data_IF_794129844802
#
_entry.id   IF_794129844802
#
_cell.length_a   1.000
_cell.length_b   1.000
_cell.length_c   1.000
_cell.angle_alpha   90.00
_cell.angle_beta   90.00
_cell.angle_gamma   90.00
#
_symmetry.space_group_name_H-M   'P 1'
#
loop_
_entity.id
_entity.type
_entity.pdbx_description
1 polymer ?
#
# COMPACT_ATOMS: atom_id res chain seq x y z
N UNK A 1 -110.54 2.01 -14.71
CA UNK A 1 -110.02 2.39 -13.00
C UNK A 1 -108.70 1.32 -12.81
N UNK A 2 -107.89 1.95 -13.52
CA UNK A 2 -107.04 2.16 -11.97
C UNK A 2 -106.63 0.99 -11.17
N UNK A 3 -105.64 0.58 -11.20
CA UNK A 3 -104.57 -0.56 -10.30
C UNK A 3 -103.53 -0.47 -10.95
N UNK A 4 -102.95 0.62 -9.67
CA UNK A 4 -101.10 0.63 -9.63
C UNK A 4 -101.07 -0.05 -8.33
N UNK A 5 -100.27 -1.20 -8.66
CA UNK A 5 -99.28 -1.68 -7.46
C UNK A 5 -98.11 -2.11 -7.86
N UNK A 6 -96.97 -1.40 -6.91
CA UNK A 6 -95.59 -1.41 -6.85
C UNK A 6 -95.18 -2.55 -6.81
N UNK A 7 -94.26 -2.88 -7.20
CA UNK A 7 -93.30 -4.13 -7.05
C UNK A 7 -92.06 -3.33 -6.64
N UNK A 8 -91.64 -3.06 -5.35
CA UNK A 8 -90.37 -2.84 -5.09
C UNK A 8 -88.96 -3.87 -5.42
N UNK A 9 -88.36 -3.65 -6.09
CA UNK A 9 -86.84 -4.23 -6.96
C UNK A 9 -85.69 -3.77 -5.81
N UNK A 10 -85.60 -4.62 -4.98
CA UNK A 10 -83.98 -4.58 -4.09
C UNK A 10 -83.49 -4.90 -5.45
N UNK A 11 -82.56 -3.46 -5.33
CA UNK A 11 -81.32 -3.16 -5.82
C UNK A 11 -80.22 -4.23 -5.60
N UNK A 12 -79.32 -5.30 -5.64
CA UNK A 12 -78.53 -5.72 -5.24
C UNK A 12 -77.04 -4.58 -5.21
N UNK A 13 -76.42 -4.44 -4.45
CA UNK A 13 -74.64 -4.13 -4.42
C UNK A 13 -74.19 -4.82 -5.47
N UNK A 14 -73.20 -3.83 -6.56
CA UNK A 14 -72.30 -4.39 -6.90
C UNK A 14 -72.04 -2.67 -8.04
N UNK A 15 -71.22 -1.79 -6.84
CA UNK A 15 -70.60 -0.90 -7.44
C UNK A 15 -69.29 -2.00 -8.32
N UNK A 16 -69.54 -1.83 -9.73
CA UNK A 16 -68.25 -1.80 -10.21
C UNK A 16 -67.20 -1.38 -10.42
N UNK A 17 -66.35 -2.28 -9.83
CA UNK A 17 -64.43 -2.37 -9.63
C UNK A 17 -63.86 -1.87 -10.70
N UNK A 18 -64.42 -0.58 -11.61
CA UNK A 18 -63.63 -0.76 -13.38
C UNK A 18 -63.13 1.05 -13.05
N UNK A 19 -63.18 1.65 -12.72
CA UNK A 19 -62.71 2.96 -12.13
C UNK A 19 -61.75 3.49 -11.45
N UNK A 20 -60.97 2.61 -11.29
CA UNK A 20 -59.49 2.84 -9.88
C UNK A 20 -58.52 2.52 -10.53
N UNK A 21 -58.49 2.47 -12.26
CA UNK A 21 -57.09 2.06 -12.93
C UNK A 21 -56.71 2.93 -14.54
N UNK A 22 -56.60 4.23 -13.75
CA UNK A 22 -56.20 4.98 -14.67
C UNK A 22 -55.70 6.43 -14.18
N UNK A 23 -55.12 6.31 -13.34
CA UNK A 23 -54.11 7.19 -12.53
C UNK A 23 -52.66 6.44 -12.61
N UNK A 24 -52.07 6.16 -13.58
CA UNK A 24 -50.85 6.07 -13.71
C UNK A 24 -49.62 6.81 -14.80
N UNK A 25 -50.35 7.57 -14.58
CA UNK A 25 -48.98 8.55 -16.15
C UNK A 25 -48.90 9.82 -15.72
N UNK A 26 -47.53 10.17 -15.05
CA UNK A 26 -47.35 11.30 -15.19
C UNK A 26 -46.22 11.66 -13.76
N UNK A 27 -45.27 10.62 -13.42
CA UNK A 27 -44.46 10.42 -12.65
C UNK A 27 -43.13 9.80 -13.77
N UNK A 28 -43.29 9.64 -14.74
CA UNK A 28 -42.20 8.76 -15.48
C UNK A 28 -41.30 9.76 -16.08
N UNK A 29 -41.53 11.29 -15.92
CA UNK A 29 -40.40 12.24 -16.26
C UNK A 29 -39.99 13.13 -15.59
N UNK A 30 -40.05 12.35 -14.19
CA UNK A 30 -39.23 13.21 -13.02
C UNK A 30 -37.45 12.84 -13.18
N UNK A 31 -37.73 11.21 -13.39
CA UNK A 31 -36.68 10.27 -13.05
C UNK A 31 -35.92 10.54 -14.35
N UNK A 32 -35.88 10.63 -15.35
CA UNK A 32 -35.26 10.81 -16.75
C UNK A 32 -34.24 11.38 -16.74
N UNK A 33 -34.00 12.87 -15.43
CA UNK A 33 -33.30 13.56 -15.10
C UNK A 33 -32.88 13.34 -14.18
N UNK A 34 -32.47 12.90 -13.49
CA UNK A 34 -31.89 12.48 -12.20
C UNK A 34 -31.10 10.88 -12.61
N UNK A 35 -29.37 11.04 -12.83
CA UNK A 35 -28.79 9.94 -12.54
C UNK A 35 -29.07 9.12 -11.45
N UNK A 36 -29.48 7.86 -11.12
CA UNK A 36 -29.30 6.80 -10.49
C UNK A 36 -28.04 7.08 -9.64
N UNK A 37 -28.51 6.96 -8.20
CA UNK A 37 -27.93 7.22 -7.00
C UNK A 37 -26.41 6.40 -6.61
N UNK A 38 -26.23 5.43 -7.53
CA UNK A 38 -25.17 4.52 -8.03
C UNK A 38 -24.44 5.61 -8.84
N UNK A 39 -25.06 5.76 -10.03
CA UNK A 39 -24.06 6.52 -11.00
C UNK A 39 -23.23 7.64 -10.70
N UNK A 40 -24.11 8.66 -9.93
CA UNK A 40 -23.32 9.78 -8.83
C UNK A 40 -22.23 9.12 -8.13
N UNK A 41 -22.22 8.02 -7.56
CA UNK A 41 -21.62 7.72 -6.66
C UNK A 41 -20.09 7.23 -7.34
N UNK A 42 -20.63 6.31 -8.49
CA UNK A 42 -19.29 5.80 -8.99
C UNK A 42 -18.81 6.67 -10.07
N UNK A 43 -19.40 7.70 -10.62
CA UNK A 43 -18.71 8.87 -11.71
C UNK A 43 -18.20 9.22 -10.74
N UNK A 44 -18.37 10.26 -8.79
CA UNK A 44 -17.52 10.73 -8.14
C UNK A 44 -15.76 9.97 -7.72
N UNK A 45 -16.80 8.99 -7.58
CA UNK A 45 -15.24 8.31 -7.16
C UNK A 45 -14.47 7.75 -8.40
N UNK A 46 -14.72 7.22 -9.25
CA UNK A 46 -13.78 7.04 -10.20
C UNK A 46 -13.27 7.87 -11.18
N UNK A 47 -13.81 9.15 -11.38
CA UNK A 47 -12.94 10.03 -11.54
C UNK A 47 -11.63 10.69 -10.65
N UNK A 48 -12.25 10.83 -8.99
CA UNK A 48 -11.11 11.39 -8.57
C UNK A 48 -10.04 9.81 -8.55
N UNK A 49 -10.57 8.73 -8.63
CA UNK A 49 -9.68 7.49 -9.03
C UNK A 49 -8.46 7.91 -9.72
N UNK A 50 -9.32 8.27 -11.19
CA UNK A 50 -8.03 8.44 -12.59
C UNK A 50 -7.57 9.69 -11.99
N UNK A 51 -8.22 10.72 -11.52
CA UNK A 51 -7.09 12.42 -11.22
C UNK A 51 -6.04 11.57 -9.82
N UNK A 52 -6.03 10.72 -9.10
CA UNK A 52 -5.16 10.28 -8.33
C UNK A 52 -3.75 9.48 -9.07
N UNK A 53 -3.86 9.11 -10.54
CA UNK A 53 -2.77 8.60 -11.08
C UNK A 53 -2.80 9.82 -12.00
N UNK A 54 -3.53 10.40 -12.62
CA UNK A 54 -3.29 11.15 -14.14
C UNK A 54 -2.52 12.29 -13.36
N UNK A 55 -2.90 12.71 -12.28
CA UNK A 55 -1.83 13.88 -11.53
C UNK A 55 -0.53 13.55 -12.15
N UNK A 56 -0.04 12.52 -11.79
CA UNK A 56 1.93 12.17 -11.61
C UNK A 56 2.13 12.50 -13.22
N UNK A 57 1.47 12.62 -14.40
CA UNK A 57 1.42 12.71 -15.28
C UNK A 57 1.02 13.95 -15.74
N UNK A 58 0.59 14.72 -14.72
CA UNK A 58 0.57 16.32 -15.29
C UNK A 58 -0.64 16.49 -15.76
N UNK A 59 -1.64 15.91 -16.02
CA UNK A 59 -2.97 16.21 -16.33
C UNK A 59 -4.06 15.74 -15.05
N UNK A 60 -5.40 15.60 -15.98
CA UNK A 60 -6.55 15.35 -15.45
C UNK A 60 -7.87 15.26 -15.80
N UNK A 61 -9.25 14.75 -15.27
CA UNK A 61 -10.16 14.78 -15.74
C UNK A 61 -11.31 15.50 -15.15
N UNK A 62 -11.92 16.20 -15.75
CA UNK A 62 -13.32 16.77 -15.06
C UNK A 62 -14.58 16.15 -14.83
N UNK A 63 -15.24 15.63 -16.46
CA UNK A 63 -15.75 14.87 -17.09
C UNK A 63 -15.62 13.55 -17.44
N UNK A 64 -15.58 12.41 -16.43
CA UNK A 64 -15.68 10.94 -16.90
C UNK A 64 -16.06 10.58 -18.57
N UNK A 65 -17.10 11.00 -18.56
CA UNK A 65 -17.66 10.59 -20.16
C UNK A 65 -17.32 11.33 -21.05
N UNK A 66 -16.84 12.04 -20.69
CA UNK A 66 -16.80 13.47 -21.96
C UNK A 66 -14.78 13.01 -22.02
N UNK A 67 -14.24 13.61 -21.15
CA UNK A 67 -12.88 13.54 -20.94
C UNK A 67 -12.08 11.97 -21.43
N UNK A 68 -12.71 10.88 -21.63
CA UNK A 68 -12.35 9.61 -21.80
C UNK A 68 -12.47 9.15 -23.54
N UNK A 69 -13.55 10.25 -24.28
CA UNK A 69 -14.06 9.76 -25.40
C UNK A 69 -13.03 9.79 -26.70
N UNK A 70 -11.69 10.50 -26.36
CA UNK A 70 -10.73 10.70 -27.13
C UNK A 70 -9.41 9.42 -27.57
N UNK A 71 -9.81 8.75 -26.26
CA UNK A 71 -8.63 7.60 -25.69
C UNK A 71 -7.35 8.26 -25.38
N UNK A 72 -7.11 9.15 -25.48
CA UNK A 72 -5.30 9.52 -24.85
C UNK A 72 -5.60 9.41 -23.69
N UNK A 73 -6.21 9.85 -22.96
CA UNK A 73 -6.36 10.47 -21.08
C UNK A 73 -6.27 8.81 -20.28
N UNK A 74 -7.27 8.40 -21.12
CA UNK A 74 -7.17 6.41 -21.54
C UNK A 74 -5.79 5.58 -20.84
N UNK A 75 -5.63 5.97 -22.67
CA UNK A 75 -3.92 5.01 -22.60
C UNK A 75 -3.25 5.71 -21.82
N UNK A 76 -2.92 7.00 -21.55
CA UNK A 76 -1.78 7.90 -19.98
C UNK A 76 -2.13 7.14 -18.80
N UNK A 77 -3.72 7.03 -18.63
CA UNK A 77 -4.18 6.14 -17.23
C UNK A 77 -3.13 4.89 -17.07
N UNK A 78 -3.73 4.17 -18.31
CA UNK A 78 -3.02 2.20 -18.57
C UNK A 78 -1.67 2.49 -18.50
N UNK A 79 -0.77 3.49 -18.99
CA UNK A 79 0.48 3.48 -18.90
C UNK A 79 0.75 3.92 -17.58
N UNK A 80 0.21 4.87 -16.99
CA UNK A 80 0.80 5.41 -15.58
C UNK A 80 0.31 4.12 -14.25
N UNK A 81 -0.72 3.70 -14.95
CA UNK A 81 -0.81 2.30 -13.60
C UNK A 81 -0.38 1.23 -13.61
N UNK A 82 0.25 0.82 -14.82
CA UNK A 82 0.71 -0.66 -15.21
C UNK A 82 2.25 -0.10 -15.40
N UNK A 83 2.94 0.85 -15.57
CA UNK A 83 4.32 0.97 -16.08
C UNK A 83 5.02 0.87 -16.92
N UNK A 84 3.35 0.07 -18.10
CA UNK A 84 4.14 -0.13 -19.54
C UNK A 84 3.54 1.10 -20.85
N UNK A 85 4.70 0.78 -21.83
CA UNK A 85 4.01 1.90 -22.72
C UNK A 85 3.26 1.28 -23.66
N UNK A 86 2.23 2.05 -24.07
CA UNK A 86 1.22 1.66 -25.47
C UNK A 86 1.45 2.17 -26.41
N UNK A 87 1.13 1.29 -27.52
CA UNK A 87 1.38 1.72 -28.83
C UNK A 87 1.03 3.59 -29.01
N UNK A 88 1.58 3.98 -29.93
CA UNK A 88 1.62 5.59 -30.04
C UNK A 88 0.37 5.54 -30.72
N UNK A 89 -0.20 6.70 -29.77
CA UNK A 89 -1.60 7.06 -30.29
C UNK A 89 -1.59 7.57 -31.16
N UNK A 90 -2.45 7.47 -32.39
CA UNK A 90 -3.12 7.83 -33.68
C UNK A 90 -3.46 9.58 -33.79
N UNK A 91 -2.78 10.01 -34.64
CA UNK A 91 -3.21 11.79 -33.98
C UNK A 91 -4.47 12.31 -35.47
N UNK A 92 -4.99 12.74 -35.04
CA UNK A 92 -6.30 13.60 -35.14
C UNK A 92 -7.71 13.89 -34.46
N UNK A 93 -8.31 14.55 -35.28
CA UNK A 93 -9.41 14.85 -34.43
C UNK A 93 -10.83 14.48 -34.94
N UNK A 94 -11.17 13.27 -36.14
CA UNK A 94 -12.38 12.69 -36.39
C UNK A 94 -12.22 11.58 -35.69
N UNK A 95 -13.60 11.04 -35.88
CA UNK A 95 -14.12 10.11 -34.58
C UNK A 95 -13.14 8.60 -35.17
N UNK A 96 -13.04 8.30 -35.92
CA UNK A 96 -12.29 7.33 -36.28
C UNK A 96 -10.78 6.97 -35.59
N UNK A 97 -10.44 7.96 -35.84
CA UNK A 97 -8.94 8.39 -34.84
C UNK A 97 -9.40 7.55 -33.27
N UNK A 98 -10.42 8.86 -32.71
CA UNK A 98 -10.47 8.45 -30.84
C UNK A 98 -11.12 6.81 -31.19
N UNK A 99 -11.88 6.39 -32.40
CA UNK A 99 -12.18 4.72 -31.87
C UNK A 99 -10.45 3.92 -31.92
N UNK A 100 -9.72 4.46 -32.72
CA UNK A 100 -8.69 3.79 -32.59
C UNK A 100 -7.79 3.88 -31.82
N UNK A 101 -7.62 4.76 -31.35
CA UNK A 101 -6.86 5.02 -29.31
C UNK A 101 -7.71 4.20 -28.46
N UNK A 102 -9.12 4.37 -28.44
CA UNK A 102 -9.79 3.45 -27.81
C UNK A 102 -9.57 2.20 -28.08
N UNK A 103 -9.16 1.55 -28.82
CA UNK A 103 -9.20 -0.05 -29.56
C UNK A 103 -7.58 -0.28 -29.08
N UNK A 104 -6.82 0.66 -28.86
CA UNK A 104 -5.57 0.20 -28.57
C UNK A 104 -5.54 0.29 -27.05
N UNK A 105 -6.44 1.30 -26.20
CA UNK A 105 -6.45 0.92 -24.74
C UNK A 105 -7.30 -0.36 -24.39
N UNK A 106 -8.74 -0.61 -24.98
CA UNK A 106 -9.32 -1.90 -24.66
C UNK A 106 -8.04 -3.12 -24.79
N UNK A 107 -7.70 -3.60 -25.97
CA UNK A 107 -6.42 -4.17 -26.52
C UNK A 107 -5.58 -4.62 -25.29
N UNK A 108 -4.86 -3.66 -25.11
CA UNK A 108 -4.26 -3.45 -23.61
C UNK A 108 -5.08 -4.32 -22.47
N UNK A 109 -5.48 -3.31 -21.89
CA UNK A 109 -6.45 -4.19 -20.92
C UNK A 109 -7.22 -5.61 -21.28
N UNK A 110 -7.16 -5.94 -22.17
CA UNK A 110 -7.81 -7.32 -22.40
C UNK A 110 -6.31 -8.04 -22.97
N UNK A 111 -5.57 -7.65 -22.86
CA UNK A 111 -4.04 -8.32 -23.02
C UNK A 111 -3.31 -8.66 -21.40
N UNK A 112 -3.83 -8.14 -20.37
CA UNK A 112 -3.93 -8.16 -18.86
C UNK A 112 -5.00 -8.98 -18.22
N UNK A 113 -5.32 -9.59 -19.19
CA UNK A 113 -6.39 -10.69 -18.62
C UNK A 113 -7.55 -10.42 -18.09
N UNK A 114 -8.29 -9.16 -18.63
CA UNK A 114 -9.53 -8.98 -18.73
C UNK A 114 -10.44 -9.16 -19.67
N UNK A 115 -11.42 -9.38 -19.44
CA UNK A 115 -12.87 -9.86 -20.04
C UNK A 115 -14.11 -8.85 -20.25
N UNK A 116 -13.59 -7.85 -21.64
CA UNK A 116 -14.53 -6.83 -21.36
C UNK A 116 -15.93 -7.18 -22.32
N UNK A 117 -16.93 -7.87 -21.76
CA UNK A 117 -17.89 -8.69 -21.85
C UNK A 117 -18.90 -6.85 -21.93
N UNK A 118 -19.28 -6.86 -23.70
CA UNK A 118 -20.04 -5.56 -24.11
C UNK A 118 -19.60 -4.07 -23.92
N UNK A 119 -18.06 -4.22 -24.10
CA UNK A 119 -17.65 -3.15 -23.91
C UNK A 119 -17.20 -2.63 -25.10
N UNK A 120 -17.52 -1.74 -26.02
CA UNK A 120 -17.12 -1.37 -27.21
C UNK A 120 -16.32 -0.27 -27.17
N UNK A 121 -15.28 0.38 -28.23
CA UNK A 121 -14.73 1.12 -28.33
C UNK A 121 -15.64 2.50 -29.42
N UNK A 122 -16.77 2.08 -29.32
CA UNK A 122 -18.07 3.28 -30.26
C UNK A 122 -18.10 3.19 -28.96
N UNK A 123 -18.80 2.94 -27.81
CA UNK A 123 -19.81 3.10 -26.81
C UNK A 123 -18.54 3.98 -25.71
N UNK A 124 -17.83 3.93 -25.53
CA UNK A 124 -16.67 5.25 -25.00
C UNK A 124 -16.23 6.06 -25.88
N UNK A 125 -16.64 6.35 -26.78
CA UNK A 125 -16.15 7.66 -27.93
C UNK A 125 -17.40 8.07 -28.05
N UNK A 126 -18.40 7.44 -28.42
CA UNK A 126 -19.78 8.19 -28.18
C UNK A 126 -20.32 8.45 -26.74
N UNK A 127 -19.54 8.45 -26.05
CA UNK A 127 -20.22 8.99 -24.56
C UNK A 127 -20.92 8.15 -23.84
N UNK A 128 -21.35 6.99 -23.36
CA UNK A 128 -22.56 6.36 -22.90
C UNK A 128 -21.52 5.66 -21.57
N UNK A 129 -21.96 6.78 -20.96
CA UNK A 129 -21.58 6.73 -19.34
C UNK A 129 -21.48 5.70 -18.09
N UNK A 130 -22.49 4.37 -18.62
CA UNK A 130 -22.40 3.23 -18.14
C UNK A 130 -21.66 2.28 -18.60
N UNK A 131 -21.38 2.48 -19.95
CA UNK A 131 -20.31 1.85 -20.49
C UNK A 131 -18.86 2.00 -20.16
N UNK A 132 -18.54 3.89 -20.31
CA UNK A 132 -17.54 4.08 -18.99
C UNK A 132 -17.09 3.89 -17.95
N UNK A 133 -18.16 3.86 -17.55
CA UNK A 133 -17.78 3.23 -16.15
C UNK A 133 -17.58 1.71 -15.65
N UNK A 134 -18.46 1.45 -16.91
CA UNK A 134 -18.18 0.07 -16.69
C UNK A 134 -16.72 -0.55 -16.97
N UNK A 135 -15.90 -0.04 -18.14
CA UNK A 135 -14.60 0.11 -18.51
C UNK A 135 -14.03 0.61 -17.40
N UNK A 136 -14.00 1.62 -16.77
CA UNK A 136 -13.37 1.99 -15.78
C UNK A 136 -13.31 1.12 -14.38
N UNK A 137 -14.39 1.13 -13.97
CA UNK A 137 -14.21 -0.68 -13.20
C UNK A 137 -13.70 -1.58 -13.16
N UNK A 138 -13.35 -2.04 -14.29
CA UNK A 138 -12.63 -3.43 -15.12
C UNK A 138 -11.10 -2.52 -14.80
N UNK A 139 -10.97 -2.00 -15.15
CA UNK A 139 -9.45 -1.12 -14.81
C UNK A 139 -9.01 -1.46 -13.07
N UNK A 140 -10.36 -0.42 -12.56
CA UNK A 140 -9.74 -0.72 -11.01
C UNK A 140 -9.38 -1.79 -10.12
N UNK A 141 -10.70 -2.66 -10.59
CA UNK A 141 -10.47 -4.11 -10.58
C UNK A 141 -9.61 -5.05 -10.65
N UNK A 142 -8.77 -4.89 -11.79
CA UNK A 142 -7.83 -5.49 -12.49
C UNK A 142 -6.21 -4.88 -12.14
N UNK A 143 -6.09 -3.63 -11.80
CA UNK A 143 -4.92 -3.33 -11.31
C UNK A 143 -4.70 -2.51 -9.74
N UNK A 144 -6.09 -2.18 -9.16
CA UNK A 144 -6.09 -1.50 -7.93
C UNK A 144 -6.40 -3.00 -6.78
N UNK A 145 -6.98 -3.97 -7.90
CA UNK A 145 -7.89 -5.13 -6.62
C UNK A 145 -7.35 -6.55 -6.69
N UNK A 146 -6.84 -6.69 -7.88
CA UNK A 146 -6.93 -8.44 -8.68
C UNK A 146 -5.62 -8.74 -7.57
N UNK A 147 -4.96 -7.67 -7.56
CA UNK A 147 -3.38 -8.51 -6.99
C UNK A 147 -3.49 -8.46 -5.14
N UNK A 148 -4.57 -7.76 -5.12
CA UNK A 148 -5.08 -7.89 -3.32
C UNK A 148 -4.87 -9.74 -2.85
N UNK A 149 -3.84 -10.22 -2.58
CA UNK A 149 -3.73 -11.70 -2.09
C UNK A 149 -3.76 -11.92 -0.68
N UNK A 150 -4.69 -12.26 0.02
CA UNK A 150 -4.69 -12.50 1.52
C UNK A 150 -4.70 -14.44 1.55
N UNK A 151 -4.10 -14.90 2.08
CA UNK A 151 -4.36 -16.44 2.10
C UNK A 151 -5.13 -16.80 1.11
N UNK A 152 -4.79 -17.15 0.09
CA UNK A 152 -5.18 -17.89 -1.76
C UNK A 152 -6.62 -17.26 -1.67
N UNK A 153 -6.99 -16.53 -0.62
CA UNK A 153 -8.78 -15.99 -1.48
C UNK A 153 -8.74 -15.01 -2.67
N UNK A 154 -10.14 -14.94 -2.97
CA UNK A 154 -10.31 -14.18 -4.36
C UNK A 154 -9.83 -12.41 -3.96
N UNK A 155 -9.98 -11.69 -4.54
CA UNK A 155 -9.59 -10.24 -4.56
C UNK A 155 -9.73 -9.77 -3.55
N UNK A 156 -11.53 -9.70 -4.00
CA UNK A 156 -12.56 -8.88 -2.86
C UNK A 156 -12.72 -9.46 -1.72
N UNK A 157 -12.25 -10.94 -1.63
CA UNK A 157 -12.64 -11.68 -0.04
C UNK A 157 -10.98 -11.22 0.70
N UNK A 158 -9.77 -11.28 -0.12
CA UNK A 158 -8.74 -10.87 0.30
C UNK A 158 -8.88 -9.63 0.95
N UNK A 159 -9.40 -8.61 0.45
CA UNK A 159 -9.36 -7.27 0.69
C UNK A 159 -10.77 -6.89 1.64
N UNK A 160 -11.47 -7.65 1.36
CA UNK A 160 -12.90 -7.76 2.87
C UNK A 160 -12.06 -8.25 4.39
N UNK A 161 -11.15 -9.35 3.85
CA UNK A 161 -10.35 -9.97 5.23
C UNK A 161 -9.44 -9.38 5.93
N UNK A 162 -8.57 -8.72 4.85
CA UNK A 162 -7.36 -7.41 5.66
C UNK A 162 -8.84 -6.67 6.39
N UNK A 163 -9.79 -5.94 5.75
CA UNK A 163 -10.65 -5.35 6.24
C UNK A 163 -10.96 -5.47 8.18
N UNK A 164 -11.39 -6.95 7.80
CA UNK A 164 -11.75 -7.56 9.46
C UNK A 164 -10.72 -7.66 10.02
N UNK A 165 -9.68 -7.99 9.60
CA UNK A 165 -8.49 -8.29 10.50
C UNK A 165 -7.71 -7.19 11.15
N UNK A 166 -7.76 -6.09 10.35
CA UNK A 166 -7.32 -4.69 10.43
C UNK A 166 -8.41 -4.15 11.90
N UNK A 167 -9.65 -4.40 11.58
CA UNK A 167 -10.59 -3.68 11.99
C UNK A 167 -10.89 -4.80 14.09
N UNK A 168 -10.36 -6.15 13.84
CA UNK A 168 -11.15 -6.89 14.85
C UNK A 168 -11.04 -6.50 15.99
N UNK A 169 -9.84 -5.75 16.60
CA UNK A 169 -9.68 -4.91 18.25
C UNK A 169 -11.03 -4.25 18.34
N UNK A 170 -11.69 -3.85 17.60
CA UNK A 170 -12.77 -2.44 17.16
C UNK A 170 -14.46 -3.17 17.40
N UNK A 171 -14.64 -3.27 18.79
CA UNK A 171 -15.92 -3.79 19.26
C UNK A 171 -17.11 -3.29 18.24
N UNK A 172 -16.95 -2.16 18.20
CA UNK A 172 -17.93 -1.49 17.49
C UNK A 172 -18.04 -1.66 16.05
N UNK A 173 -17.32 -1.88 15.26
CA UNK A 173 -17.02 -2.30 14.07
C UNK A 173 -17.15 -3.74 13.24
N UNK A 174 -17.71 -4.13 12.31
CA UNK A 174 -17.81 -5.41 12.18
C UNK A 174 -18.36 -4.91 10.28
N UNK A 175 -17.04 -5.64 9.64
CA UNK A 175 -17.18 -5.26 8.16
C UNK A 175 -17.79 -6.66 7.59
N UNK A 176 -18.46 -6.41 6.76
CA UNK A 176 -19.59 -8.33 6.53
C UNK A 176 -19.31 -7.88 4.53
N UNK A 177 -19.59 -6.40 4.49
CA UNK A 177 -19.46 -6.10 2.83
C UNK A 177 -19.06 -4.61 2.55
N UNK A 178 -18.80 -4.31 1.18
CA UNK A 178 -18.22 -3.25 0.74
C UNK A 178 -19.68 -2.30 0.87
N UNK A 179 -20.84 -2.49 1.32
CA UNK A 179 -21.79 -1.24 1.06
C UNK A 179 -21.84 -0.79 2.67
N UNK A 180 -23.07 -1.64 3.76
CA UNK A 180 -23.60 -1.25 4.81
C UNK A 180 -22.85 -1.00 5.39
N UNK A 181 -21.67 -1.80 5.96
CA UNK A 181 -20.83 -1.51 7.07
C UNK A 181 -19.99 -0.46 7.37
N UNK A 182 -19.59 -0.13 6.12
CA UNK A 182 -18.61 1.43 5.71
C UNK A 182 -19.66 3.03 6.35
N UNK A 183 -21.34 2.49 6.62
CA UNK A 183 -21.88 3.59 6.03
C UNK A 183 -22.06 4.74 7.57
N UNK A 184 -21.97 3.82 8.57
CA UNK A 184 -21.06 4.73 9.91
C UNK A 184 -20.12 5.48 10.01
N UNK A 185 -19.22 4.88 9.00
CA UNK A 185 -17.35 5.58 9.12
C UNK A 185 -16.84 5.06 9.90
N UNK A 186 -17.26 4.02 11.03
CA UNK A 186 -15.96 3.70 11.95
C UNK A 186 -15.28 2.73 11.25
N UNK A 187 -15.55 1.64 10.58
CA UNK A 187 -14.61 1.11 9.85
C UNK A 187 -13.19 1.82 9.11
N UNK A 188 -13.73 3.16 8.30
CA UNK A 188 -12.47 3.64 7.75
C UNK A 188 -11.76 4.15 9.01
N UNK A 189 -12.52 4.58 9.82
CA UNK A 189 -11.66 5.71 11.31
C UNK A 189 -10.69 4.65 11.53
N UNK A 190 -11.03 2.99 12.04
CA UNK A 190 -10.45 2.19 12.28
C UNK A 190 -9.10 1.19 11.32
N UNK A 191 -9.81 1.79 10.30
CA UNK A 191 -8.41 1.37 9.56
C UNK A 191 -7.23 2.00 9.78
N UNK A 192 -7.54 3.40 9.77
CA UNK A 192 -6.95 4.72 10.07
C UNK A 192 -6.23 4.30 10.98
N UNK A 193 -6.85 4.50 12.10
CA UNK A 193 -6.04 4.04 13.46
C UNK A 193 -5.47 3.12 13.90
N UNK A 194 -5.43 2.05 13.12
CA UNK A 194 -4.92 0.53 13.75
C UNK A 194 -3.17 0.78 13.28
N UNK A 195 -3.39 1.45 11.92
CA UNK A 195 -2.30 1.88 11.24
C UNK A 195 -1.19 3.02 11.54
N UNK A 196 -2.00 4.18 11.77
CA UNK A 196 -1.68 5.40 12.45
C UNK A 196 -2.46 5.91 13.44
N UNK A 197 -2.03 5.18 14.65
CA UNK A 197 -3.27 5.28 16.20
C UNK A 197 -3.03 7.27 16.67
N UNK A 198 -2.00 7.61 15.75
CA UNK A 198 -1.02 9.25 15.91
C UNK A 198 -2.24 10.66 15.39
N UNK A 199 -2.73 9.18 14.21
CA UNK A 199 -3.58 10.59 13.27
C UNK A 199 -5.00 10.86 13.86
N UNK A 200 -5.84 9.84 14.68
CA UNK A 200 -7.56 10.24 14.96
C UNK A 200 -6.93 9.50 16.19
N UNK A 201 -8.10 10.28 16.97
CA UNK A 201 -8.64 10.07 18.44
C UNK A 201 -9.67 9.32 18.37
N UNK A 202 -9.47 7.82 18.45
CA UNK A 202 -10.78 7.03 17.93
C UNK A 202 -11.98 6.82 19.17
N UNK A 203 -11.40 7.40 20.41
CA UNK A 203 -12.30 7.28 21.57
C UNK A 203 -13.27 8.05 21.37
N UNK A 204 -13.68 9.42 20.40
CA UNK A 204 -14.05 10.58 20.69
C UNK A 204 -15.07 10.15 19.49
N UNK A 205 -15.03 9.39 18.11
CA UNK A 205 -16.05 8.87 17.26
C UNK A 205 -16.85 8.04 17.89
N UNK A 206 -18.07 8.41 17.61
CA UNK A 206 -19.66 7.82 18.17
C UNK A 206 -20.63 7.59 16.60
N UNK A 207 -21.06 6.13 16.98
CA UNK A 207 -21.87 5.67 15.85
C UNK A 207 -23.44 6.40 15.38
N UNK A 208 -24.02 7.50 16.04
CA UNK A 208 -24.95 8.40 15.78
C UNK A 208 -24.00 9.64 14.82
N UNK A 209 -23.00 9.71 14.66
CA UNK A 209 -22.45 11.02 14.12
C UNK A 209 -21.56 10.04 12.75
N UNK A 210 -22.40 9.37 11.76
CA UNK A 210 -21.80 8.74 10.54
C UNK A 210 -21.40 9.60 9.41
N UNK A 211 -21.59 10.92 9.30
CA UNK A 211 -21.07 11.86 9.27
C UNK A 211 -20.09 13.40 9.34
N UNK A 212 -19.64 13.16 10.19
CA UNK A 212 -18.76 13.75 11.09
C UNK A 212 -17.44 12.61 11.27
N UNK A 213 -18.08 11.22 11.37
CA UNK A 213 -16.90 9.87 11.31
C UNK A 213 -16.37 10.22 9.83
N UNK A 214 -17.41 9.66 8.74
CA UNK A 214 -16.55 9.85 7.45
C UNK A 214 -15.88 11.03 7.15
N UNK A 215 -16.21 12.08 7.51
CA UNK A 215 -15.49 13.34 6.79
C UNK A 215 -14.45 13.47 7.42
N UNK A 216 -14.51 13.23 9.09
CA UNK A 216 -12.78 13.16 9.45
C UNK A 216 -11.89 12.31 8.75
N UNK A 217 -12.81 10.77 8.29
CA UNK A 217 -11.62 9.89 8.00
C UNK A 217 -11.38 10.24 6.67
N UNK A 218 -11.98 10.74 5.75
CA UNK A 218 -11.79 11.61 4.48
C UNK A 218 -10.32 12.63 4.57
N UNK A 219 -10.86 13.29 5.53
CA UNK A 219 -9.78 14.65 5.81
C UNK A 219 -8.26 14.29 6.02
N UNK A 220 -8.42 13.09 7.00
CA UNK A 220 -7.32 12.50 7.62
C UNK A 220 -6.45 12.06 6.15
N UNK A 221 -7.46 11.23 5.70
CA UNK A 221 -7.04 10.29 4.62
C UNK A 221 -5.79 11.41 3.02
N UNK A 222 -6.33 12.50 2.78
CA UNK A 222 -6.43 13.28 2.27
C UNK A 222 -5.31 14.01 2.80
N UNK A 223 -4.98 14.59 3.52
CA UNK A 223 -4.03 15.52 4.54
C UNK A 223 -2.85 14.77 4.68
N UNK A 224 -2.88 13.20 5.00
CA UNK A 224 -1.87 12.43 5.62
C UNK A 224 -1.70 11.58 4.86
N UNK A 225 -2.21 10.55 4.03
CA UNK A 225 -1.96 9.07 3.28
C UNK A 225 -1.68 9.50 1.79
N UNK A 226 -1.73 10.75 1.13
CA UNK A 226 -2.33 11.33 -0.05
C UNK A 226 -3.45 10.75 -0.72
N UNK A 227 -4.36 10.18 0.08
CA UNK A 227 -5.70 9.23 -1.07
C UNK A 227 -6.19 10.76 -1.11
N UNK A 228 -7.11 10.68 -1.89
CA UNK A 228 -7.76 12.10 -2.34
C UNK A 228 -9.43 11.41 -1.92
N UNK A 229 -9.85 12.35 -1.77
CA UNK A 229 -11.34 12.22 -0.98
C UNK A 229 -12.83 11.73 -2.40
N UNK A 230 -12.63 10.68 -2.32
CA UNK A 230 -13.44 9.89 -3.46
C UNK A 230 -15.18 9.63 -3.62
N UNK A 231 -15.22 9.70 -1.77
CA UNK A 231 -16.47 9.35 -1.49
C UNK A 231 -17.29 10.33 -0.95
N UNK A 232 -18.47 10.46 -0.94
CA UNK A 232 -19.53 12.21 -0.31
C UNK A 232 -19.93 11.33 0.89
N UNK A 233 -19.76 11.91 2.13
CA UNK A 233 -20.64 11.76 3.26
C UNK A 233 -22.31 11.48 3.30
N UNK A 234 -22.71 12.63 2.34
CA UNK A 234 -24.34 12.41 2.39
C UNK A 234 -24.52 11.87 1.51
N UNK A 235 -23.36 11.36 0.49
CA UNK A 235 -24.14 10.71 -0.34
C UNK A 235 -24.19 8.81 0.01
N UNK A 236 -23.34 8.48 0.86
CA UNK A 236 -23.38 7.36 1.84
C UNK A 236 -23.90 7.39 2.52
N UNK A 237 -24.74 8.02 3.65
CA UNK A 237 -25.40 8.14 4.63
C UNK A 237 -26.95 8.30 4.03
N UNK A 238 -27.57 8.72 3.24
CA UNK A 238 -28.89 8.92 2.33
C UNK A 238 -28.76 7.88 2.05
N UNK A 239 -28.24 7.40 0.91
CA UNK A 239 -28.51 5.98 -0.13
C UNK A 239 -28.56 4.95 1.23
N UNK A 240 -29.69 4.14 0.63
CA UNK A 240 -30.35 3.17 1.50
C UNK A 240 -28.77 1.94 1.78
N UNK A 241 -27.98 1.70 0.79
CA UNK A 241 -27.58 0.84 0.17
C UNK A 241 -26.15 1.62 -0.86
N UNK A 242 -24.96 2.32 0.46
CA UNK A 242 -23.90 2.45 -0.48
C UNK A 242 -23.64 1.60 -1.68
N UNK A 243 -22.90 2.43 -3.03
CA UNK A 243 -22.77 1.80 -4.32
C UNK A 243 -20.95 0.62 -3.67
N UNK A 244 -20.64 -0.71 -4.16
CA UNK A 244 -20.19 -1.12 -3.57
C UNK A 244 -18.67 -0.77 -4.22
N UNK A 245 -18.81 -0.77 -5.59
CA UNK A 245 -17.80 -0.29 -6.55
C UNK A 245 -16.71 0.62 -6.35
N UNK A 246 -17.88 1.53 -5.53
CA UNK A 246 -17.10 3.21 -4.96
C UNK A 246 -16.27 2.79 -3.96
N UNK A 247 -17.17 2.11 -2.56
CA UNK A 247 -16.70 1.94 -1.77
C UNK A 247 -14.96 1.01 -1.59
N UNK A 248 -15.41 0.27 -2.30
CA UNK A 248 -13.82 -0.74 -3.13
C UNK A 248 -12.85 -0.54 -3.16
N UNK A 249 -13.25 0.60 -4.28
CA UNK A 249 -12.11 1.53 -4.86
C UNK A 249 -11.76 2.28 -3.80
N UNK A 250 -12.10 3.03 -3.14
CA UNK A 250 -11.81 3.61 -2.04
C UNK A 250 -10.97 2.61 -1.27
N UNK A 251 -11.88 1.63 -0.17
CA UNK A 251 -10.91 1.06 0.19
C UNK A 251 -9.64 0.09 -0.06
N UNK A 252 -9.77 -0.02 -1.40
CA UNK A 252 -8.19 -0.25 -1.95
C UNK A 252 -7.43 0.43 -1.57
N UNK A 253 -7.32 1.70 -2.18
CA UNK A 253 -6.35 2.82 -1.67
C UNK A 253 -5.91 3.03 -1.05
N UNK A 254 -6.40 2.85 0.14
CA UNK A 254 -5.96 2.40 2.32
C UNK A 254 -5.35 1.09 2.19
N UNK A 255 -5.70 0.43 1.33
CA UNK A 255 -4.99 -0.85 1.34
C UNK A 255 -3.55 -0.72 1.04
N UNK A 256 -3.86 -0.23 -0.15
CA UNK A 256 -2.24 0.19 -0.81
C UNK A 256 -1.53 1.35 0.09
N UNK A 257 -1.65 2.13 0.42
CA UNK A 257 -0.69 3.21 1.47
C UNK A 257 -0.54 2.69 2.15
N UNK A 258 -1.19 1.75 3.20
CA UNK A 258 -0.84 1.24 4.25
C UNK A 258 0.03 -0.01 4.11
N UNK A 259 0.07 -0.93 2.65
CA UNK A 259 0.49 -1.77 2.80
C UNK A 259 2.04 -1.41 2.10
N UNK A 260 2.13 -0.18 1.52
CA UNK A 260 3.45 0.35 0.95
C UNK A 260 4.08 1.19 1.76
N UNK A 261 3.39 1.35 3.26
CA UNK A 261 4.10 1.43 4.26
C UNK A 261 4.94 0.29 4.91
N UNK A 262 4.14 -0.91 5.03
CA UNK A 262 4.41 -1.56 5.48
C UNK A 262 5.60 -2.70 5.08
N UNK A 263 5.58 -2.13 3.83
CA UNK A 263 6.91 -2.75 3.07
C UNK A 263 8.58 -1.91 2.93
N UNK A 264 7.99 -0.22 3.26
CA UNK A 264 8.94 0.41 3.33
C UNK A 264 9.52 0.01 4.70
N UNK A 265 8.73 0.30 5.58
CA UNK A 265 9.58 -0.27 7.19
C UNK A 265 10.15 -1.23 7.35
N UNK A 266 9.83 -2.86 6.88
CA UNK A 266 10.06 -3.85 6.75
C UNK A 266 11.21 -3.94 6.10
N UNK A 267 11.88 -3.19 4.78
CA UNK A 267 12.89 -2.78 3.96
C UNK A 267 13.72 -2.00 4.61
N UNK A 268 13.48 -0.92 5.72
CA UNK A 268 14.42 0.25 6.45
C UNK A 268 15.31 -0.83 7.62
N UNK A 269 13.86 -1.42 8.19
CA UNK A 269 14.66 -2.80 9.20
C UNK A 269 15.43 -3.37 8.71
N UNK A 270 15.43 -4.29 7.51
CA UNK A 270 16.29 -5.11 7.16
C UNK A 270 17.75 -4.05 6.87
N UNK A 271 17.62 -3.10 6.28
CA UNK A 271 18.86 -2.33 5.90
C UNK A 271 19.60 -1.76 7.37
N UNK A 272 18.66 -1.19 8.54
CA UNK A 272 19.32 -1.13 10.08
C UNK A 272 19.94 -2.27 10.60
N UNK A 273 19.65 -3.61 10.30
CA UNK A 273 20.05 -4.58 10.43
C UNK A 273 21.65 -5.29 10.01
N UNK A 274 21.69 -5.05 9.12
CA UNK A 274 22.67 -4.97 7.73
C UNK A 274 23.88 -4.14 8.21
N UNK A 275 23.49 -2.26 8.09
CA UNK A 275 24.07 -2.05 8.95
C UNK A 275 24.92 -1.95 10.18
N UNK A 276 24.06 -2.51 11.16
CA UNK A 276 24.54 -2.83 12.64
C UNK A 276 25.53 -3.98 12.52
N UNK A 277 25.37 -4.71 11.56
CA UNK A 277 26.55 -6.00 11.48
C UNK A 277 27.38 -5.17 11.09
N UNK A 278 27.38 -4.44 9.57
CA UNK A 278 28.64 -4.12 9.53
C UNK A 278 29.73 -3.16 10.34
N UNK A 279 28.90 -2.30 11.13
CA UNK A 279 29.63 -1.33 12.27
C UNK A 279 30.31 -2.31 13.19
N UNK A 280 29.34 -3.90 13.40
CA UNK A 280 30.01 -4.49 14.43
C UNK A 280 31.07 -5.06 13.60
N UNK A 281 31.30 -5.25 12.67
CA UNK A 281 32.81 -6.01 11.31
C UNK A 281 33.62 -5.12 11.78
N UNK A 282 33.78 -3.70 11.18
CA UNK A 282 34.33 -2.57 10.84
C UNK A 282 34.85 -2.03 12.26
N UNK A 283 34.54 -2.40 13.60
CA UNK A 283 34.91 -2.17 14.90
C UNK A 283 35.97 -3.65 15.00
N UNK A 284 35.54 -4.83 14.58
CA UNK A 284 36.32 -5.93 14.92
C UNK A 284 37.52 -5.54 14.07
N UNK A 285 37.77 -5.19 12.88
CA UNK A 285 38.74 -4.94 12.19
C UNK A 285 39.46 -3.74 12.60
N UNK A 286 38.71 -2.86 12.99
CA UNK A 286 39.61 -1.68 13.92
C UNK A 286 40.65 -2.51 15.14
N UNK A 287 39.56 -3.16 15.86
CA UNK A 287 40.66 -3.38 17.16
C UNK A 287 41.90 -4.89 16.35
N UNK A 288 41.80 -5.40 15.86
CA UNK A 288 42.69 -6.83 15.24
C UNK A 288 43.74 -5.22 14.64
N UNK A 289 43.41 -4.63 14.27
CA UNK A 289 44.42 -4.03 13.37
C UNK A 289 45.52 -3.57 14.50
N UNK A 290 44.41 -2.44 15.37
CA UNK A 290 45.20 -1.84 16.65
C UNK A 290 46.59 -3.01 17.63
N UNK A 291 45.74 -4.16 17.80
CA UNK A 291 46.19 -4.96 18.52
C UNK A 291 47.46 -5.39 17.48
N UNK A 292 47.27 -5.92 16.39
CA UNK A 292 48.90 -6.55 15.89
C UNK A 292 49.54 -5.72 15.71
N UNK A 293 49.21 -4.17 15.19
CA UNK A 293 50.12 -2.89 15.12
C UNK A 293 51.05 -2.73 16.49
N UNK A 294 50.20 -3.27 17.71
CA UNK A 294 50.90 -2.67 19.41
C UNK A 294 51.83 -4.33 19.47
N UNK A 295 51.46 -5.24 19.31
CA UNK A 295 52.36 -6.55 19.29
C UNK A 295 53.26 -6.63 18.83
N UNK A 296 52.97 -6.18 17.17
CA UNK A 296 54.17 -6.41 16.15
C UNK A 296 55.38 -5.08 16.80
N UNK A 297 54.86 -3.74 17.09
CA UNK A 297 55.89 -2.99 17.45
C UNK A 297 56.68 -3.45 19.01
N UNK A 298 55.84 -4.00 19.89
CA UNK A 298 56.23 -4.54 21.17
C UNK A 298 57.26 -5.91 20.47
N UNK A 299 56.91 -6.98 19.83
CA UNK A 299 57.85 -7.51 19.08
C UNK A 299 59.08 -7.20 18.66
N UNK A 300 59.09 -6.47 17.70
CA UNK A 300 60.51 -5.56 16.87
C UNK A 300 60.89 -4.49 18.07
N UNK A 301 60.51 -4.12 19.12
CA UNK A 301 61.19 -3.47 20.46
C UNK A 301 62.06 -4.73 21.11
N UNK A 302 61.59 -5.93 21.26
CA UNK A 302 61.97 -6.94 22.14
C UNK A 302 63.01 -7.58 21.74
N UNK A 303 63.18 -7.96 20.48
CA UNK A 303 63.96 -8.80 20.33
C UNK A 303 65.39 -8.54 20.19
N UNK A 304 65.67 -7.03 19.93
CA UNK A 304 67.07 -6.51 19.77
C UNK A 304 67.76 -6.72 21.52
N UNK A 305 66.95 -6.69 22.98
CA UNK A 305 66.97 -6.45 23.24
C UNK A 305 67.31 -7.86 24.14
N UNK A 306 66.65 -9.39 23.79
CA UNK A 306 66.72 -10.65 23.72
C UNK A 306 67.78 -11.06 22.96
N UNK A 307 68.45 -10.74 21.81
CA UNK A 307 69.88 -10.70 20.87
C UNK A 307 70.92 -10.06 21.71
N UNK A 308 70.62 -9.34 22.54
CA UNK A 308 72.13 -8.17 22.91
C UNK A 308 72.85 -10.15 24.14
N UNK A 309 73.78 -9.75 23.10
CA UNK A 309 74.90 -11.32 23.75
C UNK A 309 76.35 -10.30 24.75
N UNK A 310 75.98 -9.43 24.63
CA UNK A 310 76.91 -7.99 25.64
C UNK A 310 77.08 -8.95 27.05
N UNK A 311 78.83 -8.85 27.53
CA UNK A 311 78.69 -9.97 28.78
C UNK A 311 78.94 -8.55 29.78
N UNK A 312 78.18 -8.50 30.70
CA UNK A 312 78.93 -7.61 31.73
C UNK A 312 79.99 -8.03 33.12
N UNK A 313 80.45 -6.54 33.23
CA UNK A 313 81.53 -6.90 33.79
C UNK A 313 82.06 -6.75 35.06
N UNK A 314 80.68 -6.88 35.77
CA UNK A 314 80.51 -7.39 37.18
C UNK A 314 79.59 -8.40 37.80
N UNK A 315 79.57 -9.85 38.18
CA UNK A 315 78.51 -10.95 39.17
C UNK A 315 77.79 -10.01 38.87
N UNK A 316 77.61 -8.92 40.12
CA UNK A 316 76.21 -8.33 40.15
C UNK A 316 75.74 -7.66 39.30
N UNK A 317 76.10 -7.14 38.02
CA UNK A 317 75.25 -6.74 37.12
C UNK A 317 74.78 -7.85 36.15
N UNK A 318 75.43 -8.90 35.93
CA UNK A 318 74.84 -10.34 35.60
C UNK A 318 73.86 -10.84 36.38
N UNK A 319 74.29 -10.95 37.55
CA UNK A 319 72.54 -11.00 38.31
C UNK A 319 71.16 -10.27 38.07
N UNK A 320 71.49 -9.04 37.91
CA UNK A 320 70.89 -7.56 37.49
C UNK A 320 70.05 -8.53 36.56
N UNK A 321 71.15 -8.42 35.44
CA UNK A 321 70.50 -8.83 34.17
C UNK A 321 69.40 -10.48 33.87
N UNK A 322 69.65 -11.14 35.14
CA UNK A 322 69.07 -12.84 35.16
C UNK A 322 68.08 -12.29 35.61
N UNK A 323 67.79 -11.52 36.52
CA UNK A 323 66.08 -11.00 37.55
C UNK A 323 65.77 -10.46 36.44
N UNK A 324 66.20 -8.83 35.61
CA UNK A 324 65.25 -8.61 34.56
C UNK A 324 65.27 -9.69 33.24
N UNK A 325 65.39 -10.80 32.99
CA UNK A 325 64.71 -12.03 32.46
C UNK A 325 64.16 -12.59 32.86
N UNK A 326 64.05 -12.97 34.33
CA UNK A 326 62.77 -13.91 35.11
C UNK A 326 61.79 -12.81 35.01
N UNK A 327 61.88 -11.45 35.41
CA UNK A 327 60.71 -10.38 35.40
C UNK A 327 59.51 -10.38 34.04
N UNK A 328 60.70 -10.04 33.17
CA UNK A 328 60.38 -10.05 31.40
C UNK A 328 59.31 -11.36 31.22
N UNK A 329 60.18 -12.88 31.39
CA UNK A 329 59.26 -14.59 31.34
C UNK A 329 58.20 -14.39 32.31
N UNK A 330 57.94 -13.65 33.67
CA UNK A 330 56.81 -13.97 34.35
C UNK A 330 55.77 -12.87 34.50
N UNK A 331 56.23 -11.68 34.08
CA UNK A 331 55.01 -10.93 34.20
C UNK A 331 54.64 -9.93 32.39
N UNK A 332 55.95 -9.52 31.95
CA UNK A 332 55.85 -9.28 30.55
C UNK A 332 55.18 -9.70 29.27
N UNK A 333 56.03 -11.19 29.17
CA UNK A 333 55.75 -11.87 28.33
C UNK A 333 54.30 -12.80 28.07
N UNK A 334 53.65 -13.01 29.17
CA UNK A 334 52.46 -14.01 29.31
C UNK A 334 51.03 -13.12 28.70
N UNK A 335 50.97 -11.57 28.97
CA UNK A 335 49.96 -11.34 28.50
C UNK A 335 50.22 -11.31 26.89
N UNK A 336 51.54 -10.89 26.63
CA UNK A 336 51.57 -10.60 25.14
C UNK A 336 51.64 -12.50 24.31
N UNK A 337 51.13 -13.23 24.56
CA UNK A 337 50.77 -14.66 24.86
C UNK A 337 49.27 -14.58 24.60
N UNK A 338 49.04 -14.53 25.45
CA UNK A 338 47.34 -13.96 25.60
C UNK A 338 46.82 -13.17 24.54
N UNK A 339 47.45 -11.67 24.42
CA UNK A 339 47.35 -10.81 23.39
C UNK A 339 47.40 -11.82 21.71
N UNK A 340 48.37 -12.62 21.40
CA UNK A 340 48.22 -13.26 20.07
C UNK A 340 47.21 -14.31 20.43
N UNK A 341 47.17 -14.95 20.71
CA UNK A 341 45.53 -15.64 20.93
C UNK A 341 44.42 -14.97 20.68
N UNK A 342 44.29 -14.03 21.55
CA UNK A 342 42.97 -13.20 20.64
C UNK A 342 43.07 -12.76 19.55
N UNK A 343 43.75 -12.31 19.04
CA UNK A 343 44.42 -12.13 17.36
C UNK A 343 43.72 -13.02 17.15
N UNK A 344 44.06 -13.98 16.74
CA UNK A 344 43.90 -15.38 15.99
C UNK A 344 42.10 -15.55 16.19
N UNK A 345 41.77 -15.55 17.27
CA UNK A 345 40.56 -15.72 17.87
C UNK A 345 39.57 -14.38 17.07
N UNK A 346 39.93 -13.43 16.79
CA UNK A 346 39.51 -11.70 16.18
C UNK A 346 39.04 -12.12 14.95
N UNK A 347 40.03 -12.83 14.36
CA UNK A 347 40.53 -12.88 12.75
C UNK A 347 39.89 -14.06 12.72
N UNK A 348 39.59 -15.37 13.12
CA UNK A 348 38.72 -16.49 12.82
C UNK A 348 37.29 -15.99 13.20
N UNK A 349 36.65 -15.29 14.06
CA UNK A 349 35.41 -14.49 14.37
C UNK A 349 35.05 -13.76 12.85
N UNK A 350 36.09 -12.91 12.97
CA UNK A 350 35.24 -11.87 11.42
C UNK A 350 35.65 -12.50 10.31
N UNK A 351 36.89 -13.48 9.43
CA UNK A 351 36.45 -14.04 8.67
C UNK A 351 35.39 -14.94 8.56
N UNK A 352 34.50 -15.93 9.75
CA UNK A 352 33.26 -16.72 9.56
C UNK A 352 32.42 -15.77 9.64
N UNK A 353 32.33 -14.48 10.37
CA UNK A 353 30.96 -13.97 10.33
C UNK A 353 31.06 -13.24 8.65
N UNK A 354 32.26 -12.70 8.09
CA UNK A 354 32.35 -12.17 6.53
C UNK A 354 31.59 -13.37 5.15
N UNK A 355 32.22 -14.53 5.57
CA UNK A 355 31.98 -15.62 4.68
C UNK A 355 30.35 -15.95 5.24
N UNK A 356 29.88 -16.22 6.27
CA UNK A 356 28.50 -16.52 6.17
C UNK A 356 27.79 -15.07 5.82
N UNK A 357 27.99 -14.16 5.64
CA UNK A 357 26.95 -13.10 5.29
C UNK A 357 27.74 -12.89 3.61
N UNK A 358 28.13 -13.85 3.27
CA UNK A 358 28.95 -13.51 1.88
C UNK A 358 29.34 -12.47 1.24
N UNK A 359 30.56 -11.59 2.18
CA UNK A 359 31.23 -10.62 2.42
C UNK A 359 32.79 -10.38 1.78
N UNK A 360 33.67 -10.11 0.90
CA UNK A 360 34.60 -10.13 1.19
C UNK A 360 35.48 -10.24 2.31
N UNK A 361 36.53 -11.24 2.09
CA UNK A 361 36.86 -11.45 3.14
C UNK A 361 37.87 -10.36 3.76
N UNK A 362 38.22 -10.33 5.05
CA UNK A 362 39.39 -9.17 5.78
C UNK A 362 40.76 -9.58 5.35
N UNK A 363 41.13 -8.53 4.77
CA UNK A 363 42.63 -8.99 4.24
C UNK A 363 43.75 -7.84 4.81
N UNK A 364 44.33 -8.06 6.12
CA UNK A 364 45.23 -7.20 7.58
C UNK A 364 45.99 -6.60 6.68
N UNK A 365 46.42 -5.62 6.76
CA UNK A 365 48.14 -4.52 6.29
C UNK A 365 48.95 -5.48 6.35
N UNK A 366 50.15 -5.71 5.64
CA UNK A 366 50.79 -6.00 5.44
C UNK A 366 51.83 -5.56 6.87
N UNK A 367 52.19 -6.36 7.65
CA UNK A 367 53.30 -6.14 9.12
C UNK A 367 54.33 -7.12 9.20
#
# INVERSE_FOLDING_TARGET
>A
MTAVESQVQYGSYMMTATEEYMIQEDDWDRDLFLDPAWEKQQRKTFTAWCNSHLRKAGTQIENIEEDFRNGLKLMLLLEVISGERLPKPDKGKMRFHKIANVNKALDFISSKGVKLVSIGAEEIVDGNLKMTLGMIWTIILRFAIQDISVEETSAKEGLLLWCQRKTAPYRNVNVQNFHISWKDGLALCALIHRHRPDLIDYSKLRKDDPIGNLNTAFDIAEKFLDIPKMLDADDIVNTPKPDEKAIMTYVSCFYHAFAGAEQAETAANRICKVLAVNQENEKLMGEYEKLASELLEWIQRTIPWLENRVAEQTMHAMQQKLEDFRDYRRVHKPPKVQEKCQLEINFNTLQTKLRLSNRPAFMPSEG
#
